data_IF_913401527194
#
_entry.id   IF_913401527194
#
_cell.length_a   1.000
_cell.length_b   1.000
_cell.length_c   1.000
_cell.angle_alpha   90.00
_cell.angle_beta   90.00
_cell.angle_gamma   90.00
#
_symmetry.space_group_name_H-M   'P 1'
#
loop_
_entity.id
_entity.type
_entity.pdbx_description
1 polymer ?
#
# COMPACT_ATOMS: atom_id res chain seq x y z
N UNK A 1 12.73 30.71 1.00
CA UNK A 1 12.15 30.14 0.00
C UNK A 1 12.22 28.70 0.28
N UNK A 2 11.75 27.56 0.98
CA UNK A 2 12.20 26.81 1.74
C UNK A 2 10.79 25.68 2.10
N UNK A 3 9.92 26.34 1.90
CA UNK A 3 8.62 25.52 2.50
C UNK A 3 7.74 24.76 1.67
N UNK A 4 8.40 24.60 -0.28
CA UNK A 4 7.73 23.63 -0.99
C UNK A 4 8.26 22.28 -1.08
N UNK A 5 9.16 22.15 -0.87
CA UNK A 5 10.00 21.03 -1.14
C UNK A 5 9.60 19.54 0.36
N UNK A 6 8.98 20.27 1.47
CA UNK A 6 8.56 19.63 2.28
C UNK A 6 7.17 19.18 2.09
N UNK A 7 6.77 20.32 1.79
CA UNK A 7 4.83 20.16 1.39
C UNK A 7 4.94 18.79 0.10
N UNK A 8 6.02 18.89 -1.40
CA UNK A 8 6.03 17.91 -2.16
C UNK A 8 6.68 16.63 -1.61
N UNK A 9 7.37 16.86 -0.60
CA UNK A 9 7.71 15.28 0.00
C UNK A 9 6.77 14.77 0.65
N UNK A 10 6.21 15.45 1.70
CA UNK A 10 5.16 14.72 2.16
C UNK A 10 3.86 14.12 1.30
N UNK A 11 3.77 15.10 0.19
CA UNK A 11 2.74 14.96 -0.87
C UNK A 11 3.05 13.52 -1.39
N UNK A 12 4.27 13.81 -1.70
CA UNK A 12 5.00 12.34 -2.34
C UNK A 12 4.97 10.97 -1.47
N UNK A 13 5.53 11.24 -0.26
CA UNK A 13 5.23 10.42 0.45
C UNK A 13 4.02 9.53 1.05
N UNK A 14 2.76 10.61 0.98
CA UNK A 14 1.61 9.92 1.45
C UNK A 14 1.40 9.66 0.21
N UNK A 15 1.43 9.92 -0.91
CA UNK A 15 1.06 9.11 -2.30
C UNK A 15 2.06 7.62 -2.90
N UNK A 16 3.08 7.62 -2.29
CA UNK A 16 4.08 6.25 -2.54
C UNK A 16 3.78 5.55 -1.26
N UNK A 17 4.27 5.91 0.07
CA UNK A 17 3.82 4.98 0.97
C UNK A 17 2.98 4.99 1.50
N UNK A 18 1.65 5.94 1.89
CA UNK A 18 0.21 5.69 2.35
C UNK A 18 -0.28 5.71 1.77
N UNK A 19 -0.08 4.79 0.58
CA UNK A 19 -1.32 4.79 -0.85
C UNK A 19 -2.41 4.78 -0.54
N UNK A 20 -3.67 4.97 -0.68
CA UNK A 20 -5.22 4.65 -1.34
C UNK A 20 -4.95 3.31 -1.32
N UNK A 21 -3.73 3.14 -2.73
CA UNK A 21 -3.85 2.37 -4.21
C UNK A 21 -3.26 1.19 -3.12
N UNK A 22 -2.60 1.10 -1.87
CA UNK A 22 -1.83 -0.16 -1.24
C UNK A 22 -2.49 -1.13 -0.65
N UNK A 23 -3.18 -0.47 0.10
CA UNK A 23 -4.61 -1.54 0.55
C UNK A 23 -5.42 -1.82 -0.82
N UNK A 24 -5.78 -1.35 -1.82
CA UNK A 24 -6.37 -1.86 -3.07
C UNK A 24 -6.13 -3.05 -3.57
N UNK A 25 -4.50 -3.08 -3.79
CA UNK A 25 -4.07 -4.27 -4.65
C UNK A 25 -4.51 -5.58 -3.70
N UNK A 26 -4.39 -5.92 -2.85
CA UNK A 26 -4.68 -6.72 -2.09
C UNK A 26 -6.09 -6.99 -1.88
N UNK A 27 -7.10 -5.68 -2.17
CA UNK A 27 -8.47 -5.99 -2.54
C UNK A 27 -8.79 -6.43 -3.98
N UNK A 28 -8.27 -5.63 -4.98
CA UNK A 28 -8.39 -5.83 -5.80
C UNK A 28 -8.40 -8.04 -6.28
N UNK A 29 -6.76 -8.17 -5.56
CA UNK A 29 -6.50 -9.77 -5.92
C UNK A 29 -7.41 -10.36 -5.18
N UNK A 30 -8.39 -10.07 -4.36
CA UNK A 30 -8.95 -10.59 -3.48
C UNK A 30 -7.94 -11.35 -1.68
N UNK A 31 -6.84 -10.67 -1.96
CA UNK A 31 -5.69 -11.25 -0.84
C UNK A 31 -6.68 -11.17 0.38
N UNK A 32 -6.96 -9.62 0.60
CA UNK A 32 -7.33 -8.99 1.98
C UNK A 32 -8.24 -10.34 2.32
N UNK A 33 -9.17 -11.76 2.13
CA UNK A 33 -9.68 -12.37 2.71
C UNK A 33 -8.73 -13.64 3.46
N UNK A 34 -7.20 -13.38 3.02
CA UNK A 34 -6.43 -14.33 3.93
C UNK A 34 -5.64 -13.63 5.46
N UNK A 35 -6.94 -12.49 5.25
CA UNK A 35 -6.30 -11.92 6.91
C UNK A 35 -7.05 -12.15 8.21
N UNK A 36 -6.15 -12.47 8.58
CA UNK A 36 -6.78 -13.05 10.16
C UNK A 36 -6.38 -12.16 10.78
N UNK A 37 -7.59 -12.04 11.66
CA UNK A 37 -7.94 -11.05 12.67
C UNK A 37 -7.95 -11.93 14.17
N UNK A 38 -7.80 -11.14 15.02
CA UNK A 38 -8.07 -12.12 16.55
C UNK A 38 -9.84 -12.30 16.74
N UNK A 39 -10.13 -13.20 17.17
CA UNK A 39 -11.53 -13.51 17.20
C UNK A 39 -12.20 -12.28 18.23
N UNK A 40 -11.97 -12.13 19.14
CA UNK A 40 -12.88 -10.66 19.62
C UNK A 40 -13.09 -9.28 18.71
N UNK A 41 -12.56 -9.25 17.64
CA UNK A 41 -12.22 -8.18 16.94
C UNK A 41 -12.74 -8.64 14.98
N UNK A 42 -12.62 -10.12 14.60
CA UNK A 42 -13.02 -10.37 13.29
C UNK A 42 -14.19 -10.06 12.48
N UNK A 43 -15.15 -10.07 13.62
CA UNK A 43 -16.85 -9.53 13.09
C UNK A 43 -16.55 -8.16 12.45
N UNK A 44 -16.58 -6.96 13.55
CA UNK A 44 -16.10 -5.79 13.82
C UNK A 44 -15.30 -5.33 11.93
N UNK A 45 -14.42 -6.46 11.71
CA UNK A 45 -13.13 -5.96 10.68
C UNK A 45 -13.56 -6.75 9.12
N UNK A 46 -14.49 -7.54 9.69
CA UNK A 46 -15.35 -8.08 7.84
C UNK A 46 -16.50 -7.16 7.84
N UNK A 47 -17.17 -6.02 8.16
CA UNK A 47 -18.22 -5.67 7.86
C UNK A 47 -18.27 -4.60 7.81
N UNK A 48 -16.81 -4.17 8.50
CA UNK A 48 -17.20 -2.08 8.46
C UNK A 48 -15.85 -1.98 7.86
N UNK A 49 -15.67 -1.72 6.87
CA UNK A 49 -14.98 -0.56 5.62
C UNK A 49 -14.35 0.34 6.43
N UNK A 50 -14.27 0.38 7.16
CA UNK A 50 -13.40 1.65 7.88
C UNK A 50 -12.36 1.15 9.08
N UNK A 51 -12.29 -0.14 9.14
CA UNK A 51 -11.51 -0.79 10.18
C UNK A 51 -10.90 -1.97 9.07
N UNK A 52 -11.85 -2.86 8.10
CA UNK A 52 -10.71 -3.38 7.11
C UNK A 52 -10.10 -2.79 6.14
N UNK A 53 -10.26 -1.52 5.57
CA UNK A 53 -9.14 -0.46 4.92
C UNK A 53 -7.70 -0.26 5.41
N UNK A 54 -7.87 0.35 6.56
CA UNK A 54 -6.50 0.43 7.49
C UNK A 54 -5.79 -0.82 7.56
N UNK A 55 -6.38 -2.31 7.98
CA UNK A 55 -6.14 -3.08 8.47
C UNK A 55 -5.25 -4.23 6.96
N UNK A 56 -5.95 -3.97 5.83
CA UNK A 56 -5.53 -4.15 4.03
C UNK A 56 -4.15 -3.53 4.42
N UNK A 57 -4.24 -1.61 4.56
CA UNK A 57 -3.11 -0.84 4.31
C UNK A 57 -2.16 -1.77 5.07
N UNK A 58 -2.56 -1.96 6.27
CA UNK A 58 -1.19 -2.13 7.18
C UNK A 58 -0.45 -3.72 6.57
N UNK A 59 -1.13 -4.42 6.37
CA UNK A 59 -0.87 -6.02 5.75
C UNK A 59 0.26 -6.09 4.57
N UNK A 60 -0.30 -5.10 3.57
CA UNK A 60 0.46 -4.75 2.51
C UNK A 60 1.64 -3.95 2.71
N UNK A 61 1.77 -3.37 3.92
CA UNK A 61 2.90 -2.14 4.10
C UNK A 61 4.16 -3.15 4.78
N UNK A 62 3.77 -4.37 5.40
CA UNK A 62 4.05 -5.13 6.02
C UNK A 62 4.66 -6.30 4.84
N UNK A 63 3.71 -6.63 3.91
CA UNK A 63 4.55 -7.67 2.92
C UNK A 63 5.44 -7.01 2.46
N UNK A 64 5.35 -5.77 2.15
CA UNK A 64 6.20 -5.00 1.38
C UNK A 64 7.79 -4.92 2.08
N UNK A 65 7.44 -4.45 3.06
CA UNK A 65 8.89 -4.47 3.99
C UNK A 65 9.10 -5.96 4.18
N UNK A 66 8.81 -7.23 4.19
CA UNK A 66 9.56 -8.51 4.38
C UNK A 66 9.92 -8.45 2.86
N UNK A 67 9.59 -8.17 1.99
CA UNK A 67 9.99 -8.55 0.72
C UNK A 67 11.48 -7.92 0.49
N UNK A 68 11.47 -6.71 1.23
CA UNK A 68 12.68 -6.00 0.87
C UNK A 68 13.89 -6.92 2.18
N UNK A 69 13.22 -7.43 3.00
CA UNK A 69 14.50 -7.89 3.81
C UNK A 69 14.41 -9.54 2.75
N UNK A 70 13.74 -10.03 2.22
CA UNK A 70 14.00 -10.92 1.90
C UNK A 70 14.81 -11.16 0.78
N UNK A 71 14.68 -10.14 -0.56
CA UNK A 71 14.90 -10.44 -1.65
C UNK A 71 15.61 -8.62 -2.45
N UNK A 72 15.70 -7.87 -1.41
CA UNK A 72 16.25 -6.98 -1.77
C UNK A 72 15.63 -5.84 -2.22
N UNK A 73 16.44 -4.26 -2.01
CA UNK A 73 15.29 -3.34 -2.89
C UNK A 73 15.26 -3.37 -4.75
N UNK A 74 15.83 -3.71 -5.09
CA UNK A 74 16.35 -4.08 -6.73
C UNK A 74 15.23 -4.67 -7.50
N UNK A 75 14.94 -5.91 -6.48
CA UNK A 75 13.74 -7.18 -6.37
C UNK A 75 12.02 -6.39 -6.55
N UNK A 76 12.18 -5.94 -5.46
CA UNK A 76 11.05 -5.38 -4.52
C UNK A 76 10.68 -4.12 -5.43
N UNK A 77 11.68 -3.08 -6.14
CA UNK A 77 11.12 -2.48 -6.88
C UNK A 77 10.49 -2.81 -8.30
N UNK A 78 10.96 -3.41 -8.76
CA UNK A 78 10.75 -4.54 -9.91
C UNK A 78 9.46 -4.95 -10.07
N UNK A 79 9.49 -5.68 -8.87
CA UNK A 79 7.67 -6.10 -8.81
C UNK A 79 6.67 -5.48 -8.62
N UNK A 80 7.08 -3.84 -7.70
CA UNK A 80 6.42 -3.22 -7.17
C UNK A 80 5.60 -1.89 -8.54
N UNK A 81 6.88 -1.91 -9.81
CA UNK A 81 5.97 -1.79 -11.46
C UNK A 81 6.01 -2.25 -12.07
N UNK A 82 6.50 -3.75 -12.61
CA UNK A 82 6.14 -4.89 -12.94
C UNK A 82 4.70 -5.40 -12.44
N UNK A 83 4.45 -5.38 -11.57
CA UNK A 83 2.80 -6.45 -10.98
C UNK A 83 2.01 -5.62 -10.48
N UNK A 84 2.36 -4.64 -9.72
CA UNK A 84 1.76 -3.28 -9.15
C UNK A 84 1.91 -1.89 -9.66
N UNK A 85 1.92 -1.71 -10.32
CA UNK A 85 1.91 -0.29 -11.11
C UNK A 85 2.02 1.13 -10.33
N UNK A 86 2.95 0.56 -9.20
CA UNK A 86 2.74 1.97 -8.48
C UNK A 86 3.70 3.28 -8.83
N UNK A 87 4.32 2.60 -9.34
CA UNK A 87 5.15 4.18 -10.03
C UNK A 87 4.90 4.38 -11.77
N UNK A 88 3.71 3.78 -12.13
CA UNK A 88 3.03 4.15 -14.11
C UNK A 88 2.43 5.59 -13.35
N UNK A 89 3.65 6.41 -13.44
CA UNK A 89 2.95 7.98 -13.46
C UNK A 89 2.49 8.06 -14.81
N UNK A 90 1.46 7.72 -15.67
CA UNK A 90 0.76 8.20 -16.60
C UNK A 90 0.98 9.68 -16.80
N UNK A 91 1.90 9.71 -18.33
CA UNK A 91 2.11 11.10 -18.44
C UNK A 91 0.90 11.77 -18.75
N UNK A 92 0.83 13.12 -17.63
CA UNK A 92 -0.40 14.00 -17.99
C UNK A 92 -0.43 14.37 -19.61
N UNK A 93 -1.66 13.75 -20.16
CA UNK A 93 -2.70 14.17 -21.40
C UNK A 93 -1.99 16.02 -21.76
N UNK A 94 -1.07 16.22 -22.45
CA UNK A 94 -0.97 17.47 -22.80
C UNK A 94 -2.08 18.05 -23.21
#
# INVERSE_FOLDING_TARGET
MHLEDGYNLQEKHRRLLMNKYCGRYLRHKHLHRFIIYGESVQDKFEHNRRLTNPATTAVQQAIHGLAYTVYGKPDVRRLMFEVFDVEQIQPKAV
#
